data_IF_506969730355
#
_entry.id   IF_506969730355
#
_cell.length_a   1.000
_cell.length_b   1.000
_cell.length_c   1.000
_cell.angle_alpha   90.00
_cell.angle_beta   90.00
_cell.angle_gamma   90.00
#
_symmetry.space_group_name_H-M   'P 1'
#
loop_
_entity.id
_entity.type
_entity.pdbx_description
1 polymer ?
#
# COMPACT_ATOMS: atom_id res chain seq x y z
N UNK A 1 36.68 1.42 -59.79
CA UNK A 1 36.37 2.46 -59.33
C UNK A 1 34.98 2.68 -58.36
N UNK A 2 35.12 3.19 -56.90
CA UNK A 2 33.78 2.85 -56.10
C UNK A 2 32.53 2.94 -56.40
N UNK A 3 32.19 1.11 -55.74
CA UNK A 3 30.74 1.52 -55.39
C UNK A 3 30.36 2.23 -53.80
N UNK A 4 29.88 3.10 -53.62
CA UNK A 4 29.33 3.55 -52.48
C UNK A 4 27.98 2.57 -52.25
N UNK A 5 28.21 1.81 -50.95
CA UNK A 5 26.44 1.42 -50.36
C UNK A 5 26.51 2.34 -49.07
N UNK A 6 25.23 2.85 -49.38
CA UNK A 6 24.88 3.77 -48.11
C UNK A 6 24.36 3.01 -47.61
N UNK A 7 24.32 3.20 -45.92
CA UNK A 7 23.96 2.33 -44.69
C UNK A 7 22.98 3.55 -44.36
N UNK A 8 21.64 2.91 -44.32
CA UNK A 8 20.02 3.84 -43.81
C UNK A 8 20.96 3.17 -42.18
N UNK A 9 20.69 3.95 -41.35
CA UNK A 9 20.90 4.01 -39.80
C UNK A 9 19.28 3.78 -39.48
N UNK A 10 19.24 3.13 -38.90
CA UNK A 10 17.22 3.17 -38.51
C UNK A 10 17.79 3.40 -36.92
N UNK A 11 17.23 4.99 -36.24
CA UNK A 11 17.36 5.11 -35.10
C UNK A 11 15.95 4.52 -34.71
N UNK A 12 16.00 3.59 -33.57
CA UNK A 12 15.20 2.79 -32.74
C UNK A 12 14.91 4.23 -31.38
N UNK A 13 13.72 4.89 -31.42
CA UNK A 13 13.33 5.82 -30.82
C UNK A 13 12.80 4.92 -29.73
N UNK A 14 13.44 4.25 -28.40
CA UNK A 14 12.55 3.97 -27.36
C UNK A 14 11.91 4.61 -26.36
N UNK A 15 10.63 5.09 -27.17
CA UNK A 15 9.99 5.93 -25.83
C UNK A 15 9.99 5.62 -24.79
N UNK A 16 10.59 6.21 -23.85
CA UNK A 16 10.34 6.05 -22.10
C UNK A 16 9.34 6.14 -22.12
N UNK A 17 8.30 5.57 -21.92
CA UNK A 17 7.23 5.84 -21.46
C UNK A 17 7.55 6.32 -19.51
N UNK A 18 7.23 7.80 -19.22
CA UNK A 18 6.99 8.36 -18.07
C UNK A 18 6.58 7.38 -17.09
N UNK A 19 7.04 6.43 -16.12
CA UNK A 19 6.71 5.55 -15.56
C UNK A 19 6.36 6.44 -14.17
N UNK A 20 4.76 7.23 -13.89
CA UNK A 20 4.72 8.59 -13.20
C UNK A 20 4.61 7.33 -12.02
N UNK A 21 5.50 7.93 -10.71
CA UNK A 21 5.21 7.93 -9.61
C UNK A 21 4.00 8.23 -9.13
N UNK A 22 2.87 7.13 -8.08
CA UNK A 22 1.85 7.74 -7.66
C UNK A 22 2.07 8.28 -6.41
N UNK A 23 1.86 8.88 -5.50
CA UNK A 23 1.93 8.82 -4.03
C UNK A 23 0.28 7.64 -3.43
N UNK A 24 0.52 6.64 -2.72
CA UNK A 24 -0.48 5.93 -2.45
C UNK A 24 -0.69 6.61 -0.83
N UNK A 25 -1.66 6.90 -0.04
CA UNK A 25 -2.55 7.79 0.97
C UNK A 25 -3.77 6.97 1.27
N UNK A 26 -3.71 6.28 2.29
CA UNK A 26 -4.90 5.88 3.27
C UNK A 26 -4.86 7.04 4.90
N UNK A 27 -6.69 7.33 4.70
CA UNK A 27 -6.85 8.36 5.80
C UNK A 27 -7.82 7.97 6.18
N UNK A 28 -8.02 8.03 7.61
CA UNK A 28 -9.47 7.42 8.32
C UNK A 28 -10.57 8.31 8.22
N UNK A 29 -10.03 9.90 8.36
CA UNK A 29 -10.73 10.51 7.70
C UNK A 29 -11.97 10.82 6.76
N UNK A 30 -11.09 10.79 5.25
CA UNK A 30 -11.55 10.74 3.99
C UNK A 30 -12.59 9.27 3.61
N UNK A 31 -12.32 8.08 4.45
CA UNK A 31 -12.63 6.92 3.80
C UNK A 31 -14.22 6.82 4.97
N UNK A 32 -15.00 6.50 4.11
CA UNK A 32 -16.64 5.97 4.73
C UNK A 32 -16.19 4.75 5.38
N UNK A 33 -16.82 4.44 6.46
CA UNK A 33 -16.96 3.36 7.18
C UNK A 33 -17.25 2.16 6.44
N UNK A 34 -15.97 1.69 6.24
CA UNK A 34 -15.87 0.20 5.35
C UNK A 34 -15.22 0.29 4.36
N UNK A 35 -14.09 0.47 4.60
CA UNK A 35 -12.89 -0.11 2.73
C UNK A 35 -11.58 -0.35 3.54
N UNK A 36 -11.15 -1.71 2.80
CA UNK A 36 -11.24 -2.48 1.72
C UNK A 36 -11.08 -3.82 2.39
N UNK A 37 -11.60 -5.00 1.57
CA UNK A 37 -11.42 -6.23 1.54
C UNK A 37 -10.16 -6.87 1.81
N UNK A 38 -9.86 -7.87 2.56
CA UNK A 38 -9.32 -8.60 2.98
C UNK A 38 -8.25 -8.07 4.52
N UNK A 39 -8.69 -7.27 4.69
CA UNK A 39 -8.12 -6.08 5.82
C UNK A 39 -9.45 -6.35 7.60
N UNK A 40 -8.37 -6.94 8.06
CA UNK A 40 -9.38 -7.20 8.89
C UNK A 40 -8.55 -5.76 10.12
N UNK A 41 -9.35 -4.65 9.31
CA UNK A 41 -9.61 -3.68 10.17
C UNK A 41 -11.11 -2.61 10.17
N UNK A 42 -11.31 -2.01 11.01
CA UNK A 42 -12.55 -0.75 10.85
C UNK A 42 -12.15 0.56 11.13
N UNK A 43 -13.00 0.95 10.61
CA UNK A 43 -13.22 2.33 10.85
C UNK A 43 -13.69 2.69 12.22
N UNK A 44 -13.04 2.93 13.48
CA UNK A 44 -13.33 3.32 14.60
C UNK A 44 -13.24 5.33 14.34
N UNK A 45 -14.33 5.72 15.11
CA UNK A 45 -14.54 7.21 15.58
C UNK A 45 -14.70 7.42 17.65
N UNK A 46 -14.11 8.14 17.45
CA UNK A 46 -13.90 8.76 19.56
C UNK A 46 -13.17 9.92 19.76
N UNK A 47 -13.09 10.16 20.69
CA UNK A 47 -12.13 10.95 21.27
C UNK A 47 -10.81 11.22 21.62
N UNK A 48 -10.21 11.73 21.45
CA UNK A 48 -8.16 11.57 21.41
C UNK A 48 -8.37 10.85 22.77
N UNK A 49 -8.61 11.82 23.25
CA UNK A 49 -8.88 11.45 25.13
C UNK A 49 -9.98 10.44 25.35
N UNK A 50 -9.65 8.80 25.49
CA UNK A 50 -10.53 7.87 25.61
C UNK A 50 -11.36 8.00 26.75
N UNK A 51 -11.12 8.89 28.13
CA UNK A 51 -11.40 9.31 28.99
C UNK A 51 -12.66 10.70 29.40
N UNK A 52 -12.67 11.55 28.10
CA UNK A 52 -12.95 12.50 27.99
C UNK A 52 -14.31 12.48 27.06
N UNK A 53 -15.19 13.06 27.33
CA UNK A 53 -16.69 13.33 26.51
C UNK A 53 -16.19 14.36 25.94
N UNK A 54 -15.92 14.29 24.76
CA UNK A 54 -15.70 15.35 23.45
C UNK A 54 -16.92 15.17 22.66
N UNK A 55 -16.97 16.82 22.28
CA UNK A 55 -18.26 16.93 21.05
C UNK A 55 -18.07 16.04 19.62
N UNK A 56 -18.82 15.92 18.93
CA UNK A 56 -19.07 15.52 18.01
C UNK A 56 -18.16 15.80 16.90
N UNK A 57 -17.87 17.26 16.73
CA UNK A 57 -16.96 17.74 16.07
C UNK A 57 -14.99 17.84 16.42
N UNK A 58 -15.49 17.48 17.43
CA UNK A 58 -13.63 16.85 18.31
C UNK A 58 -13.32 15.37 17.89
N UNK A 59 -14.38 14.50 17.95
CA UNK A 59 -14.06 13.27 17.34
C UNK A 59 -12.70 12.74 16.11
N UNK A 60 -11.98 12.34 16.42
CA UNK A 60 -10.99 11.59 15.29
C UNK A 60 -11.50 10.66 14.49
N UNK A 61 -11.22 9.88 13.56
CA UNK A 61 -11.30 8.54 13.03
C UNK A 61 -9.75 7.66 12.80
N UNK A 62 -10.24 6.54 13.03
CA UNK A 62 -8.88 5.79 13.15
C UNK A 62 -9.50 4.43 12.57
N UNK A 63 -8.36 3.67 11.97
CA UNK A 63 -8.12 1.88 11.47
C UNK A 63 -7.69 1.34 12.57
N UNK A 64 -8.91 0.06 13.10
CA UNK A 64 -8.27 -0.94 14.18
C UNK A 64 -8.86 -2.06 13.87
N UNK A 65 -8.52 -3.02 14.77
CA UNK A 65 -9.11 -4.66 14.35
C UNK A 65 -10.16 -4.48 15.35
N UNK A 66 -11.02 -5.36 14.90
CA UNK A 66 -11.98 -6.06 15.28
C UNK A 66 -11.59 -6.62 17.10
N UNK A 67 -11.92 -6.60 18.42
CA UNK A 67 -11.60 -7.41 19.26
C UNK A 67 -10.91 -8.62 19.16
N UNK A 68 -11.28 -9.50 18.59
CA UNK A 68 -10.99 -11.27 17.84
C UNK A 68 -10.32 -11.26 17.22
N UNK A 69 -9.79 -10.05 16.46
CA UNK A 69 -8.49 -10.71 15.59
C UNK A 69 -7.39 -9.43 15.40
N UNK A 70 -6.54 -9.80 14.80
CA UNK A 70 -5.43 -9.07 14.20
C UNK A 70 -5.35 -8.83 13.10
N UNK A 71 -5.29 -7.20 12.92
CA UNK A 71 -5.13 -6.50 11.84
C UNK A 71 -4.12 -6.58 10.86
N UNK A 72 -3.95 -6.16 9.61
CA UNK A 72 -3.04 -6.45 9.02
C UNK A 72 -3.45 -5.00 7.56
N UNK A 73 -2.27 -4.24 7.11
CA UNK A 73 -2.60 -3.43 5.53
C UNK A 73 -1.65 -3.79 5.07
N UNK A 74 -1.92 -4.09 3.77
CA UNK A 74 -1.31 -4.94 2.41
C UNK A 74 -1.16 -3.66 1.48
N UNK A 75 -0.03 -3.05 0.98
CA UNK A 75 0.10 -2.15 0.24
C UNK A 75 1.01 -2.64 -1.01
N UNK A 76 -0.28 -3.16 -2.15
CA UNK A 76 0.95 -3.73 -3.18
C UNK A 76 1.46 -2.45 -4.32
N UNK A 77 2.44 -2.73 -4.47
CA UNK A 77 3.18 -1.55 -5.44
C UNK A 77 4.32 -2.31 -5.27
N UNK A 78 5.28 -1.17 -7.14
CA UNK A 78 6.43 -1.36 -7.25
C UNK A 78 7.90 -0.12 -6.51
N UNK A 79 8.16 -0.17 -5.58
CA UNK A 79 9.12 0.52 -4.67
C UNK A 79 10.64 0.12 -5.07
N UNK A 80 10.97 1.35 -5.57
CA UNK A 80 12.68 1.16 -6.15
C UNK A 80 13.48 2.49 -6.11
N UNK A 81 14.61 2.53 -5.50
CA UNK A 81 15.42 3.63 -5.37
C UNK A 81 14.87 4.38 -4.21
N UNK A 82 14.38 5.52 -3.88
CA UNK A 82 14.40 6.71 -3.16
C UNK A 82 12.67 6.77 -2.78
N UNK A 83 12.41 5.99 -1.47
CA UNK A 83 11.10 6.33 -1.45
C UNK A 83 10.99 6.60 0.13
N UNK A 84 9.61 6.65 0.53
CA UNK A 84 9.32 7.12 1.50
C UNK A 84 7.97 6.84 2.60
N UNK A 85 7.75 6.23 3.47
CA UNK A 85 6.25 5.84 4.20
C UNK A 85 6.25 6.57 5.47
N UNK A 86 5.13 7.02 5.62
CA UNK A 86 4.77 7.82 6.79
C UNK A 86 3.04 7.16 7.67
N UNK A 87 3.57 6.65 8.76
CA UNK A 87 2.45 6.38 9.49
C UNK A 87 1.69 7.02 10.43
N UNK A 88 1.24 7.55 10.61
CA UNK A 88 0.59 7.77 11.85
C UNK A 88 -0.21 7.31 12.63
N UNK A 89 0.39 6.64 14.05
CA UNK A 89 -0.34 5.56 14.90
C UNK A 89 0.00 5.73 16.10
N UNK A 90 -1.12 5.47 16.87
CA UNK A 90 -0.93 5.17 18.02
C UNK A 90 -1.33 4.32 18.34
N UNK A 91 -0.12 3.17 19.24
CA UNK A 91 0.05 1.43 19.01
C UNK A 91 0.11 1.23 20.53
N UNK A 92 -0.69 0.08 21.35
CA UNK A 92 -0.79 -0.41 22.44
C UNK A 92 0.28 -1.12 22.32
N UNK A 93 0.91 -2.20 23.59
CA UNK A 93 1.38 -3.60 24.19
C UNK A 93 1.32 -4.18 22.86
N UNK A 94 2.61 -4.83 22.87
CA UNK A 94 2.22 -6.23 21.99
C UNK A 94 3.48 -5.55 20.36
N UNK A 95 3.87 -6.54 19.61
CA UNK A 95 4.69 -6.76 18.51
C UNK A 95 3.80 -5.91 17.51
N UNK A 96 4.74 -5.06 16.85
CA UNK A 96 3.71 -4.27 15.27
C UNK A 96 4.89 -4.13 14.50
N UNK A 97 4.67 -4.46 13.11
CA UNK A 97 5.51 -4.77 12.21
C UNK A 97 5.31 -3.69 11.07
N UNK A 98 6.23 -2.57 10.23
CA UNK A 98 6.38 -2.52 8.94
C UNK A 98 7.62 -3.34 8.14
N UNK A 99 6.79 -3.71 7.00
CA UNK A 99 7.33 -4.65 6.68
C UNK A 99 7.36 -4.49 5.13
N UNK A 100 8.42 -4.17 4.47
CA UNK A 100 8.64 -4.19 3.28
C UNK A 100 9.10 -5.66 2.39
N UNK A 101 8.50 -6.08 1.64
CA UNK A 101 8.90 -7.42 0.82
C UNK A 101 8.89 -6.99 -0.55
N UNK A 102 10.16 -7.72 -0.82
CA UNK A 102 10.24 -8.37 -2.18
C UNK A 102 9.51 -9.10 -2.91
N UNK A 103 9.56 -9.23 -4.51
CA UNK A 103 8.79 -10.21 -5.19
C UNK A 103 9.39 -11.76 -5.07
N UNK A 104 10.56 -12.13 -4.48
CA UNK A 104 11.29 -13.16 -3.82
C UNK A 104 10.64 -13.53 -2.49
N UNK A 105 9.86 -12.85 -1.84
CA UNK A 105 9.23 -12.77 0.04
C UNK A 105 10.63 -12.60 0.69
N UNK A 106 11.33 -12.21 0.48
CA UNK A 106 12.95 -11.36 1.04
C UNK A 106 12.02 -10.14 1.68
N UNK A 107 13.04 -9.88 2.71
CA UNK A 107 12.15 -8.65 3.72
C UNK A 107 13.28 -7.56 4.39
N UNK A 108 12.59 -6.22 4.10
CA UNK A 108 13.45 -5.38 5.43
C UNK A 108 11.91 -5.54 6.39
N UNK A 109 12.17 -5.36 7.57
CA UNK A 109 11.08 -5.39 8.87
C UNK A 109 11.88 -4.33 9.79
N UNK A 110 11.19 -3.36 10.01
CA UNK A 110 11.25 -3.01 11.57
C UNK A 110 9.72 -3.20 12.39
N UNK A 111 10.41 -3.94 13.77
CA UNK A 111 9.54 -4.71 14.82
C UNK A 111 9.47 -3.50 16.01
N UNK A 112 8.34 -2.55 16.35
CA UNK A 112 8.06 -1.99 17.30
C UNK A 112 7.60 -2.92 18.58
N UNK A 113 7.98 -3.22 19.25
CA UNK A 113 8.22 -3.92 20.04
C UNK A 113 8.20 -3.40 22.01
N UNK A 114 7.37 -3.58 23.08
CA UNK A 114 7.25 -3.01 24.09
C UNK A 114 8.31 -3.96 25.36
N UNK A 115 9.67 -3.78 26.17
CA UNK A 115 11.13 -4.34 26.34
C UNK A 115 10.11 -3.79 27.92
N UNK A 116 9.58 -4.60 28.73
CA UNK A 116 9.64 -4.59 30.21
C UNK A 116 10.85 -4.68 30.79
N UNK A 117 11.77 -4.36 31.67
CA UNK A 117 12.89 -4.24 32.57
C UNK A 117 12.28 -5.80 33.66
N UNK A 118 12.92 -6.55 33.85
CA UNK A 118 12.30 -7.42 34.51
C UNK A 118 12.02 -7.48 36.11
N UNK A 119 12.35 -6.27 36.61
CA UNK A 119 11.80 -5.83 37.77
C UNK A 119 10.66 -4.85 37.67
N UNK A 120 9.58 -4.54 37.27
CA UNK A 120 8.11 -3.83 37.27
C UNK A 120 8.58 -2.57 36.66
N UNK A 121 9.81 -2.14 36.27
CA UNK A 121 9.80 -1.31 35.76
C UNK A 121 9.24 -0.31 34.07
N UNK A 122 8.65 0.79 33.93
CA UNK A 122 7.61 0.78 32.95
C UNK A 122 8.69 0.07 31.18
N UNK A 123 7.61 -0.32 30.81
CA UNK A 123 8.22 -1.03 29.18
C UNK A 123 8.31 0.30 28.05
N UNK A 124 9.59 0.70 28.37
CA UNK A 124 9.54 1.51 26.63
C UNK A 124 9.33 0.82 25.46
N UNK A 125 9.31 1.22 24.64
CA UNK A 125 9.01 0.52 23.54
C UNK A 125 10.29 0.66 22.63
N UNK A 126 10.54 -0.09 21.80
CA UNK A 126 11.92 -0.40 21.23
C UNK A 126 11.91 -1.12 20.01
N UNK A 127 12.23 -0.55 19.08
CA UNK A 127 12.68 -1.06 17.60
C UNK A 127 13.73 -1.61 17.40
N UNK A 128 13.29 -2.89 16.44
CA UNK A 128 14.39 -4.10 16.14
C UNK A 128 13.93 -3.94 14.77
N UNK A 129 14.79 -3.67 14.09
CA UNK A 129 15.17 -3.81 12.96
C UNK A 129 15.64 -5.42 12.27
N UNK A 130 15.50 -6.27 11.05
CA UNK A 130 15.77 -6.90 10.48
C UNK A 130 15.48 -7.44 8.97
N UNK A 131 16.39 -8.00 8.07
CA UNK A 131 15.85 -8.01 6.97
C UNK A 131 17.10 -8.66 6.16
N UNK A 132 16.87 -8.43 4.66
CA UNK A 132 17.66 -8.70 3.54
C UNK A 132 19.25 -8.16 3.39
N UNK A 133 19.83 -6.90 4.54
CA UNK A 133 20.36 -5.97 4.71
C UNK A 133 21.37 -6.05 5.86
N UNK A 134 22.55 -5.72 5.51
CA UNK A 134 23.51 -5.30 6.27
C UNK A 134 22.80 -4.35 7.76
N UNK A 135 23.41 -4.32 8.46
CA UNK A 135 22.95 -3.33 9.94
C UNK A 135 21.86 -3.47 10.22
N UNK A 136 21.23 -2.64 11.44
CA UNK A 136 19.92 -3.12 12.33
C UNK A 136 19.76 -4.22 13.00
N UNK A 137 21.09 -4.72 13.14
CA UNK A 137 20.64 -6.08 14.21
C UNK A 137 20.45 -5.52 15.53
N UNK A 138 21.05 -4.42 16.11
CA UNK A 138 20.68 -4.37 17.55
C UNK A 138 19.05 -3.57 17.81
N UNK A 139 18.48 -3.73 18.98
CA UNK A 139 17.29 -3.22 19.33
C UNK A 139 17.38 -2.21 19.84
N UNK A 140 17.04 -1.12 19.53
CA UNK A 140 17.01 0.54 20.24
C UNK A 140 15.87 0.82 20.70
N UNK A 141 16.02 1.50 21.92
CA UNK A 141 14.91 1.95 22.60
C UNK A 141 14.26 3.39 21.76
N UNK A 142 13.09 3.42 22.14
CA UNK A 142 12.36 4.75 21.23
C UNK A 142 12.59 5.91 21.88
N UNK A 143 13.54 6.69 21.83
CA UNK A 143 13.34 8.17 22.66
C UNK A 143 12.15 8.92 22.04
N UNK A 144 10.83 9.80 22.93
CA UNK A 144 9.92 10.41 22.50
C UNK A 144 9.10 10.00 22.01
N UNK A 145 8.88 9.06 22.16
CA UNK A 145 7.49 8.31 22.10
C UNK A 145 6.31 9.04 23.36
N UNK A 146 5.25 9.62 22.05
CA UNK A 146 4.35 9.70 23.00
C UNK A 146 3.51 8.38 23.35
N UNK A 147 3.58 8.97 24.71
CA UNK A 147 2.28 7.70 25.79
C UNK A 147 1.24 7.81 24.89
N UNK A 148 -0.11 7.00 25.12
CA UNK A 148 -1.34 7.02 24.73
C UNK A 148 -1.95 7.90 25.84
N UNK A 149 -3.07 8.72 25.09
CA UNK A 149 -3.57 8.88 24.32
C UNK A 149 -3.05 9.27 23.14
N UNK A 150 -1.64 10.31 22.79
CA UNK A 150 -1.25 10.62 21.65
C UNK A 150 -0.56 9.79 20.80
N UNK A 151 -1.19 10.48 19.19
CA UNK A 151 -1.05 9.73 17.78
C UNK A 151 1.02 10.13 17.99
N UNK A 152 1.53 9.14 17.27
CA UNK A 152 3.29 9.37 16.74
C UNK A 152 2.88 8.98 15.28
N UNK A 153 3.96 9.78 15.01
CA UNK A 153 4.46 9.98 13.53
C UNK A 153 5.95 9.21 13.10
N UNK A 154 5.38 7.91 12.42
CA UNK A 154 6.76 7.33 12.00
C UNK A 154 7.13 7.31 10.59
N UNK A 155 8.47 8.05 10.10
CA UNK A 155 8.69 8.15 9.13
C UNK A 155 9.84 7.22 8.45
N UNK A 156 9.34 6.30 7.70
CA UNK A 156 10.56 5.47 7.28
C UNK A 156 11.34 5.55 5.58
N UNK A 157 12.20 6.21 5.76
CA UNK A 157 12.84 6.68 4.15
C UNK A 157 13.96 5.49 3.76
N UNK A 158 14.17 5.67 2.51
CA UNK A 158 14.99 5.18 1.47
C UNK A 158 15.79 5.93 1.02
N UNK A 159 16.73 6.27 0.93
CA UNK A 159 17.69 6.87 -0.07
C UNK A 159 18.84 5.97 -0.22
N UNK A 160 19.17 5.89 -1.79
CA UNK A 160 20.78 5.00 -2.02
C UNK A 160 20.72 3.50 -1.50
N UNK A 161 19.93 3.09 -1.29
CA UNK A 161 19.66 1.88 -0.78
C UNK A 161 20.17 1.60 1.23
N UNK A 162 19.47 2.69 2.04
CA UNK A 162 20.10 3.08 2.81
C UNK A 162 18.67 3.63 3.51
N UNK A 163 17.83 2.33 4.32
CA UNK A 163 16.89 2.93 5.19
C UNK A 163 17.02 2.66 6.61
N UNK A 164 16.39 4.49 6.69
CA UNK A 164 16.28 4.95 8.02
C UNK A 164 14.77 5.23 8.60
N UNK A 165 14.20 5.18 10.05
CA UNK A 165 13.18 5.14 11.04
C UNK A 165 13.51 6.56 11.43
N UNK A 166 12.59 7.34 11.24
CA UNK A 166 12.51 8.66 12.47
C UNK A 166 11.19 8.87 13.16
N UNK A 167 10.91 8.60 14.65
CA UNK A 167 9.80 8.93 14.95
C UNK A 167 9.35 10.38 15.87
N UNK A 168 8.53 10.95 15.26
CA UNK A 168 8.05 12.47 15.83
C UNK A 168 9.09 13.50 15.39
N UNK A 169 9.76 12.66 14.27
CA UNK A 169 10.78 14.12 14.13
C UNK A 169 11.77 14.34 14.73
N UNK A 170 12.01 13.33 15.45
CA UNK A 170 13.30 13.30 16.13
C UNK A 170 14.49 12.75 14.84
N UNK A 171 15.55 12.55 15.41
CA UNK A 171 16.85 11.78 14.94
C UNK A 171 16.36 10.66 14.63
N UNK A 172 17.62 10.20 13.53
CA UNK A 172 17.43 8.34 12.73
C UNK A 172 18.32 7.77 14.30
N UNK A 173 16.81 7.05 14.51
CA UNK A 173 16.98 6.45 16.06
C UNK A 173 18.08 5.41 16.19
N UNK A 174 18.21 4.50 14.61
CA UNK A 174 18.89 3.29 14.13
C UNK A 174 19.78 3.44 13.66
N UNK A 175 20.88 2.70 13.66
CA UNK A 175 21.58 1.78 12.79
C UNK A 175 21.09 1.38 11.39
N UNK A 176 21.23 2.59 10.14
CA UNK A 176 20.50 2.13 9.05
C UNK A 176 20.79 0.48 8.37
N UNK A 177 19.41 0.15 8.06
CA UNK A 177 19.73 -0.93 7.56
C UNK A 177 20.05 -0.65 5.48
N UNK A 178 21.41 -1.14 5.62
CA UNK A 178 22.07 -0.61 3.76
C UNK A 178 21.59 -2.41 2.89
N UNK A 179 21.04 -2.15 1.71
CA UNK A 179 20.98 -2.84 0.72
C UNK A 179 21.07 -2.47 -0.22
N UNK A 180 21.34 -3.18 -1.64
CA UNK A 180 21.60 -3.19 -3.15
C UNK A 180 20.49 -1.66 -3.34
N UNK A 181 20.48 -0.57 -3.66
CA UNK A 181 20.04 0.67 -4.22
C UNK A 181 18.97 -0.03 -5.40
N UNK A 182 19.11 -1.08 -6.47
CA UNK A 182 18.02 -1.40 -7.22
C UNK A 182 17.50 -2.62 -6.59
N UNK A 183 17.52 -2.88 -5.32
CA UNK A 183 16.20 -3.65 -4.71
C UNK A 183 14.56 -3.43 -4.82
N UNK A 184 14.02 -4.16 -5.00
CA UNK A 184 12.23 -3.75 -5.97
C UNK A 184 11.57 -4.14 -4.59
N UNK A 185 10.98 -3.36 -3.71
CA UNK A 185 9.96 -4.23 -3.50
C UNK A 185 8.88 -3.97 -3.84
N UNK A 186 8.17 -4.88 -3.46
CA UNK A 186 6.54 -5.20 -4.22
C UNK A 186 5.20 -4.73 -3.29
N UNK A 187 5.62 -4.96 -2.23
CA UNK A 187 4.43 -4.77 -1.04
C UNK A 187 4.61 -4.08 -0.09
N UNK A 188 4.26 -3.23 0.93
CA UNK A 188 4.09 -2.62 2.37
C UNK A 188 3.24 -3.48 2.78
N UNK A 189 3.88 -4.05 3.85
CA UNK A 189 2.98 -4.90 4.85
C UNK A 189 3.01 -4.06 6.18
N UNK A 190 1.90 -3.56 6.79
CA UNK A 190 1.75 -2.99 8.24
C UNK A 190 0.85 -4.20 9.29
N UNK A 191 1.75 -4.86 10.17
CA UNK A 191 0.90 -5.98 10.71
C UNK A 191 0.68 -5.95 11.74
N UNK A 192 0.20 -6.62 12.94
CA UNK A 192 -0.10 -6.98 14.15
C UNK A 192 -1.07 -5.68 14.69
N UNK A 193 -1.75 -4.70 14.22
CA UNK A 193 -3.07 -4.08 14.32
C UNK A 193 -3.72 -5.11 15.27
N UNK A 194 -3.95 -4.93 16.51
CA UNK A 194 -4.75 -4.78 17.51
C UNK A 194 -6.30 -3.82 17.64
N UNK A 195 -6.68 -4.43 18.26
CA UNK A 195 -8.28 -4.11 18.57
C UNK A 195 -8.00 -2.44 19.39
N UNK A 196 -7.20 -2.54 20.10
CA UNK A 196 -6.77 -1.38 21.07
C UNK A 196 -5.75 -0.19 20.64
N UNK A 197 -5.31 -0.45 19.11
CA UNK A 197 -4.03 0.60 18.52
C UNK A 197 -5.59 1.54 17.27
N UNK A 198 -4.66 2.45 17.34
CA UNK A 198 -4.98 3.93 16.05
C UNK A 198 -4.27 4.27 15.31
N UNK A 199 -4.40 3.50 13.81
CA UNK A 199 -3.94 4.06 12.94
C UNK A 199 -4.83 5.39 11.92
N UNK A 200 -4.34 6.39 12.05
CA UNK A 200 -4.63 7.55 11.64
C UNK A 200 -4.98 7.29 9.83
N UNK A 201 -3.46 7.78 9.62
CA UNK A 201 -2.93 7.64 8.03
C UNK A 201 -1.73 6.81 8.30
N UNK A 202 -1.84 6.26 6.77
CA UNK A 202 -0.40 5.95 6.30
C UNK A 202 -0.02 6.79 4.82
N UNK A 203 0.69 7.02 4.33
CA UNK A 203 1.00 7.59 2.80
C UNK A 203 2.27 6.84 2.50
N UNK A 204 2.41 6.49 1.71
CA UNK A 204 3.65 6.08 0.94
C UNK A 204 4.39 6.77 -0.90
N UNK A 205 5.08 7.04 -0.57
CA UNK A 205 5.64 7.84 -1.79
C UNK A 205 6.42 7.20 -2.42
N UNK A 206 6.47 7.74 -3.65
CA UNK A 206 7.54 6.87 -4.89
C UNK A 206 6.87 5.23 -4.92
N UNK A 207 5.50 4.75 -4.83
CA UNK A 207 5.13 4.27 -5.40
C UNK A 207 4.68 3.95 -6.80
N UNK A 208 5.68 3.08 -7.51
CA UNK A 208 5.06 3.13 -8.63
C UNK A 208 4.30 1.89 -8.89
N UNK A 209 2.98 2.17 -9.26
CA UNK A 209 1.71 1.81 -9.47
C UNK A 209 2.71 0.07 -10.60
N UNK A 210 1.99 -0.76 -10.05
CA UNK A 210 2.67 -1.79 -11.04
C UNK A 210 2.10 -1.62 -12.37
N UNK A 211 2.16 -1.05 -13.53
CA UNK A 211 1.63 -0.99 -14.70
C UNK A 211 1.24 -2.28 -15.50
N UNK A 212 -0.15 -2.96 -14.30
CA UNK A 212 -0.43 -4.17 -15.12
C UNK A 212 -1.25 -3.93 -16.83
N UNK A 213 0.15 -3.34 -17.50
CA UNK A 213 -0.18 -3.91 -19.25
C UNK A 213 1.38 -3.35 -19.46
N UNK A 214 2.21 -4.08 -19.40
CA UNK A 214 3.21 -4.03 -20.52
C UNK A 214 3.59 -5.33 -21.08
N UNK A 215 2.82 -5.20 -22.09
CA UNK A 215 2.95 -6.26 -23.32
C UNK A 215 3.56 -5.32 -23.97
N UNK A 216 4.46 -5.67 -24.47
CA UNK A 216 5.86 -4.89 -25.48
C UNK A 216 5.41 -6.73 -26.41
N UNK A 217 5.09 -5.44 -28.11
CA UNK A 217 4.57 -6.75 -28.82
C UNK A 217 4.07 -5.95 -29.86
N UNK A 218 4.42 -5.11 -30.78
CA UNK A 218 4.65 -4.72 -32.21
C UNK A 218 3.23 -3.12 -32.56
N UNK A 219 3.45 -2.31 -32.93
CA UNK A 219 3.41 -1.63 -33.86
C UNK A 219 3.03 -2.40 -35.21
N UNK A 220 1.49 -2.55 -35.23
CA UNK A 220 0.94 -3.14 -35.89
C UNK A 220 -0.64 -2.48 -35.98
N UNK A 221 -0.92 -1.18 -36.30
CA UNK A 221 -2.29 -1.00 -36.49
C UNK A 221 -3.69 -2.18 -37.02
N UNK A 222 -4.94 -2.57 -35.94
CA UNK A 222 -5.74 -3.46 -35.87
C UNK A 222 -6.82 -2.69 -35.95
N UNK A 223 -7.66 -2.53 -37.24
CA UNK A 223 -9.05 -2.18 -37.08
C UNK A 223 -9.38 -3.62 -36.94
N UNK A 224 -10.98 -3.18 -35.96
CA UNK A 224 -11.31 -4.38 -35.33
C UNK A 224 -11.17 -5.05 -34.15
N UNK A 225 -11.91 -4.50 -32.92
CA UNK A 225 -12.73 -5.34 -31.83
C UNK A 225 -12.27 -6.40 -31.09
N UNK A 226 -11.90 -5.98 -30.27
CA UNK A 226 -12.06 -7.40 -28.90
C UNK A 226 -10.72 -7.08 -27.87
N UNK A 227 -10.48 -5.57 -27.06
CA UNK A 227 -9.74 -5.99 -26.13
C UNK A 227 -10.28 -6.18 -24.79
N UNK A 228 -10.07 -7.01 -24.38
CA UNK A 228 -10.25 -7.40 -22.90
C UNK A 228 -10.10 -5.83 -22.22
N UNK A 229 -9.39 -5.02 -21.85
CA UNK A 229 -8.54 -3.59 -21.50
C UNK A 229 -9.71 -2.86 -20.59
N UNK A 230 -9.37 -2.84 -19.57
CA UNK A 230 -10.16 -2.05 -18.62
C UNK A 230 -10.30 -0.44 -19.16
N UNK A 231 -10.97 0.09 -19.24
CA UNK A 231 -11.14 1.69 -19.29
C UNK A 231 -11.99 2.48 -18.67
N UNK A 232 -11.06 3.73 -18.15
CA UNK A 232 -11.49 4.37 -17.14
C UNK A 232 -11.43 5.58 -17.42
N UNK A 233 -12.96 6.65 -17.60
CA UNK A 233 -12.90 7.89 -18.23
C UNK A 233 -12.90 8.94 -17.09
N UNK A 234 -11.84 9.91 -16.98
CA UNK A 234 -11.67 10.91 -15.94
C UNK A 234 -12.75 11.60 -15.87
N UNK A 235 -13.26 12.13 -17.16
CA UNK A 235 -14.18 13.01 -17.10
C UNK A 235 -15.68 13.02 -17.01
N UNK A 236 -15.94 11.50 -16.84
CA UNK A 236 -17.40 11.12 -16.34
C UNK A 236 -17.37 9.90 -15.28
N UNK A 237 -15.92 9.98 -14.53
CA UNK A 237 -16.11 8.99 -13.44
C UNK A 237 -16.47 7.12 -13.95
N UNK A 238 -16.20 7.21 -15.64
CA UNK A 238 -17.26 5.20 -15.76
C UNK A 238 -15.59 4.74 -16.04
N UNK A 239 -16.12 3.81 -15.89
CA UNK A 239 -14.73 2.67 -15.47
C UNK A 239 -15.89 1.31 -16.04
N UNK A 240 -15.33 0.80 -17.40
CA UNK A 240 -15.69 -0.19 -18.30
C UNK A 240 -14.91 -1.71 -18.40
N UNK A 241 -15.10 -2.63 -18.23
CA UNK A 241 -14.42 -3.86 -17.73
C UNK A 241 -14.81 -4.92 -18.76
N UNK A 242 -14.21 -4.78 -19.80
CA UNK A 242 -15.24 -5.89 -20.65
C UNK A 242 -15.31 -7.58 -20.96
N UNK A 243 -14.45 -7.93 -20.13
CA UNK A 243 -14.24 -9.57 -19.76
C UNK A 243 -14.16 -10.09 -18.52
N UNK A 244 -15.14 -9.78 -17.64
CA UNK A 244 -15.44 -10.30 -16.22
C UNK A 244 -15.99 -11.76 -16.53
N UNK A 245 -14.91 -12.94 -16.12
CA UNK A 245 -15.08 -14.25 -15.78
C UNK A 245 -16.04 -14.60 -14.84
N UNK A 246 -17.32 -15.19 -14.91
CA UNK A 246 -18.18 -15.35 -13.70
C UNK A 246 -18.91 -17.48 -13.79
N UNK A 247 -18.39 -17.88 -13.37
CA UNK A 247 -18.25 -19.46 -12.78
C UNK A 247 -20.26 -20.15 -12.58
N UNK A 248 -20.54 -19.96 -13.88
CA UNK A 248 -21.80 -20.90 -13.30
C UNK A 248 -22.58 -22.26 -13.35
N UNK A 249 -23.12 -22.53 -12.34
CA UNK A 249 -23.61 -24.12 -12.26
C UNK A 249 -24.26 -24.40 -13.02
N UNK A 250 -24.15 -25.65 -13.79
CA UNK A 250 -25.25 -25.89 -14.96
C UNK A 250 -26.30 -26.99 -14.04
N UNK A 251 -27.31 -27.07 -14.61
CA UNK A 251 -28.56 -27.41 -13.54
C UNK A 251 -28.01 -29.53 -13.61
N UNK A 252 -27.41 -30.34 -14.10
CA UNK A 252 -27.20 -31.73 -14.80
C UNK A 252 -25.85 -31.81 -14.41
N UNK A 253 -25.16 -30.66 -13.96
CA UNK A 253 -23.61 -30.79 -13.16
C UNK A 253 -22.75 -30.54 -14.52
N UNK A 254 -21.18 -29.71 -13.91
CA UNK A 254 -20.55 -29.14 -14.33
C UNK A 254 -20.24 -27.64 -14.21
N UNK A 255 -19.71 -27.08 -14.46
CA UNK A 255 -19.37 -25.39 -14.24
C UNK A 255 -18.87 -24.71 -15.51
N UNK A 256 -19.79 -23.66 -16.26
CA UNK A 256 -19.74 -23.11 -17.48
C UNK A 256 -19.20 -22.22 -17.33
N UNK A 257 -17.88 -21.17 -17.44
CA UNK A 257 -17.46 -19.63 -17.03
C UNK A 257 -18.17 -18.70 -18.21
N UNK A 258 -18.82 -17.76 -17.82
CA UNK A 258 -19.77 -17.04 -18.64
C UNK A 258 -19.19 -15.35 -18.72
N UNK A 259 -18.42 -14.67 -19.93
CA UNK A 259 -17.90 -13.39 -20.00
C UNK A 259 -18.50 -12.39 -19.92
N UNK A 260 -18.86 -11.30 -18.93
CA UNK A 260 -19.63 -10.23 -18.96
C UNK A 260 -18.91 -9.05 -19.38
N UNK A 261 -19.60 -8.13 -19.84
CA UNK A 261 -18.97 -6.40 -19.82
C UNK A 261 -19.96 -5.86 -18.53
N UNK A 262 -18.72 -5.45 -17.78
CA UNK A 262 -19.65 -4.68 -16.78
C UNK A 262 -19.18 -2.95 -16.40
N UNK A 263 -19.82 -2.11 -16.62
CA UNK A 263 -19.71 -0.82 -16.60
C UNK A 263 -19.66 -0.65 -14.95
N UNK A 264 -19.24 0.55 -14.14
CA UNK A 264 -19.10 1.06 -13.46
C UNK A 264 -18.90 2.62 -12.93
N UNK A 265 -19.78 2.79 -12.49
CA UNK A 265 -19.53 4.86 -11.78
C UNK A 265 -18.85 4.96 -10.97
N UNK A 266 -18.16 5.69 -10.89
CA UNK A 266 -17.19 6.36 -9.64
C UNK A 266 -18.34 7.24 -8.87
N UNK A 267 -17.94 6.72 -7.66
CA UNK A 267 -19.10 8.09 -5.93
C UNK A 267 -17.94 9.00 -6.20
N UNK A 268 -18.91 10.42 -6.75
CA UNK A 268 -18.41 11.59 -6.31
C UNK A 268 -17.49 11.94 -5.07
N UNK A 269 -16.32 12.47 -5.72
CA UNK A 269 -14.93 12.57 -4.61
C UNK A 269 -14.76 11.68 -3.87
N UNK A 270 -14.54 9.62 -4.44
CA UNK A 270 -13.99 8.82 -4.27
C UNK A 270 -13.48 7.72 -5.03
N UNK A 271 -12.61 7.18 -4.52
CA UNK A 271 -12.14 6.05 -5.94
C UNK A 271 -12.97 4.41 -5.85
N UNK A 272 -14.68 4.34 -4.83
CA UNK A 272 -15.40 4.07 -5.02
C UNK A 272 -15.92 3.94 -6.25
N UNK A 273 -16.41 2.45 -7.16
CA UNK A 273 -17.27 2.33 -8.11
C UNK A 273 -17.88 1.73 -7.72
N UNK A 274 -19.79 2.04 -7.85
CA UNK A 274 -20.71 1.32 -7.90
C UNK A 274 -20.80 0.55 -9.37
N UNK A 275 -21.60 -0.36 -9.40
CA UNK A 275 -21.88 -1.53 -9.86
C UNK A 275 -22.84 -0.82 -11.17
N UNK A 276 -22.71 -0.71 -12.67
CA UNK A 276 -24.13 -0.31 -13.05
C UNK A 276 -24.91 -1.74 -13.41
N UNK A 277 -25.89 -2.27 -12.71
CA UNK A 277 -26.24 -3.24 -13.19
C UNK A 277 -27.28 -3.25 -14.25
N UNK A 278 -27.85 -1.82 -14.73
CA UNK A 278 -28.65 -1.78 -16.02
C UNK A 278 -27.61 -1.84 -17.38
N UNK A 279 -26.28 -2.06 -16.94
CA UNK A 279 -25.17 -1.94 -17.86
C UNK A 279 -24.62 -3.67 -18.47
N UNK A 280 -24.84 -4.58 -17.63
CA UNK A 280 -24.50 -5.75 -17.85
C UNK A 280 -25.27 -6.50 -18.62
N UNK A 281 -23.87 -6.64 -19.40
CA UNK A 281 -24.01 -7.36 -20.79
C UNK A 281 -23.33 -8.65 -21.19
N UNK A 282 -23.93 -9.70 -20.83
CA UNK A 282 -23.32 -10.85 -21.17
C UNK A 282 -22.97 -11.09 -22.57
N UNK A 283 -21.21 -11.33 -22.95
CA UNK A 283 -20.62 -11.55 -24.06
C UNK A 283 -20.55 -13.14 -24.79
#
# INVERSE_FOLDING_TARGET
>A
MKLLRGIVTTALLVGMHNVYSADYSLDASTMAVGATAEENLVVKEGCINLEEKCDVAQKAKWFSAPLTKVGSLDIGGSLQGDFEINLTININNGSKGIVLLTPDNKSIEYNISWYGGSGGGFSTPSLLPKGIGEGGSSRYGINGWNSMPSFNNISFTVRQGVAKVYINGGESLLDPITFDKNTVFSRVLIKGISSSDRLSEVKVRGLQSASFCSGGGSTTTPTTTDSCAANYNAGTGKLTIPCVAVPVSLPFGGTQTLNYSVDMQQRTNTFAFDLDLNSLKQR
#
